data_IF_658301519556
#
_entry.id   IF_658301519556
#
_cell.length_a   1.000
_cell.length_b   1.000
_cell.length_c   1.000
_cell.angle_alpha   90.00
_cell.angle_beta   90.00
_cell.angle_gamma   90.00
#
_symmetry.space_group_name_H-M   'P 1'
#
loop_
_entity.id
_entity.type
_entity.pdbx_description
1 polymer ?
#
# COMPACT_ATOMS: atom_id res chain seq x y z
N UNK A 1 -32.12 -5.85 -69.31
CA UNK A 1 -30.81 -5.13 -69.30
C UNK A 1 -30.23 -4.96 -67.16
N UNK A 2 -29.93 -6.30 -67.20
CA UNK A 2 -29.65 -6.70 -65.71
C UNK A 2 -27.71 -6.29 -65.28
N UNK A 3 -27.77 -5.31 -64.86
CA UNK A 3 -26.18 -5.14 -64.30
C UNK A 3 -26.78 -4.81 -62.68
N UNK A 4 -26.12 -5.66 -62.32
CA UNK A 4 -25.49 -5.58 -60.41
C UNK A 4 -24.10 -5.38 -60.14
N UNK A 5 -23.76 -4.30 -60.05
CA UNK A 5 -22.30 -3.85 -59.16
C UNK A 5 -22.48 -4.06 -57.68
N UNK A 6 -22.24 -5.02 -57.17
CA UNK A 6 -21.22 -5.13 -56.13
C UNK A 6 -20.57 -6.47 -55.84
N UNK A 7 -19.62 -6.31 -54.59
CA UNK A 7 -19.45 -7.20 -53.70
C UNK A 7 -17.72 -7.71 -54.47
N UNK A 8 -16.73 -6.98 -54.21
CA UNK A 8 -15.42 -7.23 -54.16
C UNK A 8 -15.12 -8.18 -52.50
N UNK A 9 -14.77 -9.46 -52.97
CA UNK A 9 -14.57 -9.97 -51.60
C UNK A 9 -13.83 -10.02 -50.22
N UNK A 10 -14.39 -9.79 -49.49
CA UNK A 10 -13.75 -9.45 -48.18
C UNK A 10 -13.34 -10.96 -47.68
N UNK A 11 -11.92 -11.14 -47.87
CA UNK A 11 -11.37 -12.18 -47.22
C UNK A 11 -11.40 -11.80 -45.72
N UNK A 12 -11.62 -13.12 -45.20
CA UNK A 12 -11.65 -12.93 -43.76
C UNK A 12 -9.98 -12.98 -43.49
N UNK A 13 -9.56 -11.83 -42.50
CA UNK A 13 -8.31 -11.85 -42.05
C UNK A 13 -8.56 -12.82 -40.45
N UNK A 14 -7.41 -13.49 -40.53
CA UNK A 14 -7.20 -14.77 -39.31
C UNK A 14 -6.63 -13.56 -38.14
N UNK A 15 -7.28 -13.88 -37.28
CA UNK A 15 -7.21 -13.34 -36.01
C UNK A 15 -5.49 -14.50 -35.24
N UNK A 16 -4.29 -13.80 -35.69
CA UNK A 16 -3.26 -14.63 -34.92
C UNK A 16 -3.13 -14.02 -33.50
N UNK A 17 -2.54 -15.20 -32.57
CA UNK A 17 -2.37 -14.82 -31.31
C UNK A 17 -1.29 -14.11 -30.58
N UNK A 18 -0.73 -13.06 -31.65
CA UNK A 18 0.25 -12.34 -31.51
C UNK A 18 -0.30 -11.72 -31.29
N UNK A 19 -1.23 -11.23 -31.62
CA UNK A 19 -1.62 -9.51 -31.00
C UNK A 19 -2.43 -9.83 -29.58
N UNK A 20 -2.41 -10.91 -28.95
CA UNK A 20 -2.59 -10.57 -27.45
C UNK A 20 -1.74 -10.60 -26.60
N UNK A 21 -0.18 -10.65 -27.48
CA UNK A 21 0.89 -10.56 -26.71
C UNK A 21 1.35 -9.43 -26.81
N UNK A 22 1.03 -8.45 -27.15
CA UNK A 22 2.03 -7.57 -28.24
C UNK A 22 0.52 -6.25 -26.93
N UNK A 23 -0.27 -6.64 -26.49
CA UNK A 23 -1.04 -6.14 -25.67
C UNK A 23 -0.42 -5.73 -24.19
N UNK A 24 -0.13 -7.31 -23.78
CA UNK A 24 0.40 -7.00 -22.21
C UNK A 24 1.71 -6.69 -22.50
N UNK A 25 2.71 -6.34 -23.64
CA UNK A 25 4.05 -5.62 -23.53
C UNK A 25 3.51 -4.19 -23.71
N UNK A 26 2.93 -3.45 -24.09
CA UNK A 26 2.24 -2.52 -23.59
C UNK A 26 2.02 -1.49 -22.68
N UNK A 27 1.72 -2.51 -21.64
CA UNK A 27 0.99 -1.85 -20.14
C UNK A 27 2.08 -1.63 -19.20
N UNK A 28 3.37 -3.06 -19.79
CA UNK A 28 4.82 -2.89 -19.15
C UNK A 28 5.10 -1.37 -19.53
N UNK A 29 4.90 -0.77 -20.57
CA UNK A 29 5.95 0.37 -21.04
C UNK A 29 5.37 1.88 -20.93
N UNK A 30 4.13 1.95 -20.30
CA UNK A 30 4.09 3.14 -19.65
C UNK A 30 3.87 3.37 -18.29
N UNK A 31 4.14 2.32 -17.54
CA UNK A 31 4.54 2.87 -16.14
C UNK A 31 6.06 3.31 -15.89
N UNK A 32 6.91 3.18 -16.86
CA UNK A 32 8.09 3.92 -16.75
C UNK A 32 7.96 5.49 -17.20
N UNK A 33 7.22 5.96 -17.69
CA UNK A 33 7.30 7.38 -18.31
C UNK A 33 7.77 8.48 -17.82
N UNK A 34 7.26 8.38 -16.07
CA UNK A 34 7.33 9.68 -15.39
C UNK A 34 7.53 9.35 -13.46
N UNK A 35 8.42 8.42 -13.51
CA UNK A 35 9.01 8.29 -11.85
C UNK A 35 10.41 9.10 -11.66
N UNK A 36 10.05 9.67 -10.91
CA UNK A 36 10.75 10.47 -10.16
C UNK A 36 11.76 9.94 -9.03
N UNK A 37 11.80 10.08 -7.72
CA UNK A 37 12.84 9.00 -6.88
C UNK A 37 12.04 7.73 -6.80
N UNK A 38 12.35 6.73 -7.57
CA UNK A 38 12.11 5.29 -7.40
C UNK A 38 11.16 5.15 -6.09
N UNK A 39 10.13 4.71 -6.02
CA UNK A 39 9.43 4.09 -5.07
C UNK A 39 9.54 3.10 -4.92
N UNK A 40 9.53 2.40 -3.57
CA UNK A 40 9.54 1.58 -3.03
C UNK A 40 8.51 0.32 -3.32
N UNK A 41 8.62 0.33 -4.73
CA UNK A 41 6.95 -0.43 -5.58
C UNK A 41 7.09 -1.83 -5.25
N UNK A 42 6.25 -2.30 -4.44
CA UNK A 42 6.25 -3.79 -4.46
C UNK A 42 6.15 -4.82 -5.62
N UNK A 43 6.53 -5.88 -5.60
CA UNK A 43 6.70 -6.13 -7.09
C UNK A 43 6.24 -6.73 -7.75
N UNK A 44 6.11 -7.06 -9.36
CA UNK A 44 4.51 -7.28 -9.95
C UNK A 44 3.95 -8.21 -9.54
N UNK A 45 4.99 -9.35 -8.92
CA UNK A 45 3.84 -10.41 -8.35
C UNK A 45 3.52 -10.30 -7.61
N UNK A 46 3.19 -9.39 -6.69
CA UNK A 46 2.39 -9.25 -5.38
C UNK A 46 1.18 -8.95 -5.65
N UNK A 47 0.40 -9.28 -6.59
CA UNK A 47 -0.95 -8.93 -7.45
C UNK A 47 -1.47 -7.51 -7.14
N UNK A 48 -2.35 -6.94 -8.29
CA UNK A 48 -2.87 -5.77 -8.24
C UNK A 48 -3.46 -5.29 -6.77
N UNK A 49 -4.13 -6.05 -5.97
CA UNK A 49 -4.29 -5.72 -4.37
C UNK A 49 -3.65 -5.18 -3.93
N UNK A 50 -2.16 -5.76 -3.75
CA UNK A 50 -1.53 -5.55 -2.77
C UNK A 50 -0.65 -3.90 -3.41
N UNK A 51 -0.61 -4.03 -4.95
CA UNK A 51 -0.05 -2.96 -5.28
C UNK A 51 -0.94 -1.73 -5.26
N UNK A 52 -2.41 -1.88 -4.85
CA UNK A 52 -3.55 -0.89 -4.59
C UNK A 52 -3.12 -0.33 -3.01
N UNK A 53 -3.06 -1.53 -2.23
CA UNK A 53 -3.18 -0.84 -0.77
C UNK A 53 -1.40 0.23 -0.36
N UNK A 54 -0.49 -0.52 -0.98
CA UNK A 54 0.49 -0.04 -1.08
C UNK A 54 0.42 1.47 -1.65
N UNK A 55 -0.13 1.79 -3.10
CA UNK A 55 -0.57 3.21 -3.45
C UNK A 55 -1.18 4.27 -2.18
N UNK A 56 -2.14 3.44 -1.57
CA UNK A 56 -3.01 3.96 -0.98
C UNK A 56 -2.38 4.72 0.60
N UNK A 57 -1.25 3.28 1.28
CA UNK A 57 -0.18 3.79 2.39
C UNK A 57 0.43 4.70 1.83
N UNK A 58 0.81 5.30 0.60
CA UNK A 58 1.72 6.08 0.02
C UNK A 58 1.25 7.33 -0.11
N UNK A 59 0.22 7.25 -0.11
CA UNK A 59 -0.74 8.44 -0.86
C UNK A 59 -1.09 9.21 0.84
N UNK A 60 -1.54 8.11 1.62
CA UNK A 60 -1.75 8.69 3.01
C UNK A 60 -0.44 9.33 4.04
N UNK A 61 0.44 9.16 3.32
CA UNK A 61 2.09 9.31 3.91
C UNK A 61 2.68 10.71 3.14
N UNK A 62 2.11 10.90 2.05
CA UNK A 62 2.03 12.26 1.25
C UNK A 62 0.99 13.73 2.31
N UNK A 63 0.00 13.22 2.70
CA UNK A 63 -0.89 13.93 3.27
C UNK A 63 -0.85 14.51 4.46
N UNK A 64 -0.30 12.88 5.30
CA UNK A 64 0.10 12.86 6.81
C UNK A 64 1.18 14.06 6.58
N UNK A 65 2.00 14.11 6.19
CA UNK A 65 3.47 15.25 6.00
C UNK A 65 2.84 16.15 5.37
N UNK A 66 2.06 16.42 4.64
CA UNK A 66 1.25 17.96 4.55
C UNK A 66 0.73 18.35 5.08
N UNK A 67 -0.06 17.73 6.23
CA UNK A 67 -0.91 18.06 7.01
C UNK A 67 0.67 18.54 8.14
N UNK A 68 1.10 18.11 8.59
CA UNK A 68 2.36 18.64 9.45
C UNK A 68 3.07 19.61 9.33
N UNK A 69 3.37 19.92 7.69
CA UNK A 69 3.61 21.43 7.35
C UNK A 69 2.79 22.30 7.13
N UNK A 70 1.88 22.30 6.76
CA UNK A 70 0.09 23.21 7.48
C UNK A 70 0.25 23.31 8.74
N UNK A 71 0.53 22.41 9.43
CA UNK A 71 0.14 22.96 11.22
C UNK A 71 2.08 23.57 11.46
N UNK A 72 3.13 23.38 11.34
CA UNK A 72 3.81 24.32 11.56
C UNK A 72 4.05 25.37 10.68
N UNK A 73 3.58 26.02 9.48
CA UNK A 73 3.18 27.10 8.94
C UNK A 73 2.34 27.95 9.99
N UNK A 74 1.61 27.55 10.78
CA UNK A 74 0.60 28.03 11.60
C UNK A 74 1.71 29.11 13.13
N UNK A 75 2.62 27.99 13.11
CA UNK A 75 3.58 28.34 14.47
C UNK A 75 4.17 29.44 13.97
N UNK A 76 4.22 30.37 14.54
CA UNK A 76 5.03 31.47 13.75
C UNK A 76 7.14 31.78 14.85
N UNK A 77 7.30 31.20 13.98
CA UNK A 77 9.53 31.08 14.08
C UNK A 77 9.85 32.37 14.19
N UNK A 78 10.29 32.61 15.31
CA UNK A 78 10.42 33.86 15.99
C UNK A 78 11.62 33.47 16.69
N UNK A 79 12.68 32.50 17.01
CA UNK A 79 13.84 31.82 17.60
C UNK A 79 14.89 32.06 16.73
N UNK A 80 16.19 32.05 17.51
CA UNK A 80 17.43 31.89 17.37
C UNK A 80 17.33 30.76 16.59
N UNK A 81 16.99 29.70 16.52
CA UNK A 81 17.20 28.50 16.51
C UNK A 81 15.94 27.45 15.55
N UNK A 82 15.46 28.56 14.68
CA UNK A 82 14.38 28.76 13.51
C UNK A 82 15.53 28.20 11.88
N UNK A 83 16.62 28.10 11.91
CA UNK A 83 17.81 27.90 10.85
C UNK A 83 17.53 27.42 9.90
N UNK A 84 18.37 27.31 8.75
CA UNK A 84 17.77 26.48 7.70
C UNK A 84 17.95 24.86 7.61
N UNK A 85 19.01 24.48 8.54
CA UNK A 85 19.56 23.79 8.36
C UNK A 85 18.52 22.58 9.52
N UNK A 86 17.68 23.20 10.44
CA UNK A 86 16.68 22.65 11.65
C UNK A 86 15.75 22.34 10.89
N UNK A 87 15.04 23.32 9.60
CA UNK A 87 14.02 23.16 8.90
C UNK A 87 14.18 21.83 8.01
N UNK A 88 15.17 21.78 8.03
CA UNK A 88 15.54 20.73 6.58
C UNK A 88 15.40 19.18 7.44
N UNK A 89 16.29 19.24 8.51
CA UNK A 89 16.47 18.38 9.46
C UNK A 89 14.95 17.71 9.69
N UNK A 90 13.89 18.94 10.16
CA UNK A 90 12.34 18.86 10.55
C UNK A 90 11.39 18.04 9.24
N UNK A 91 11.97 18.93 8.00
CA UNK A 91 11.72 17.62 6.77
C UNK A 91 11.57 16.49 6.94
N UNK A 92 12.70 16.17 6.97
CA UNK A 92 13.25 15.05 6.57
C UNK A 92 12.68 14.17 8.11
N UNK A 93 12.49 14.29 9.02
CA UNK A 93 12.44 13.52 10.54
C UNK A 93 10.86 13.20 10.05
N UNK A 94 9.56 14.27 9.57
CA UNK A 94 8.55 14.68 8.70
C UNK A 94 8.21 13.69 7.87
N UNK A 95 8.91 13.67 6.63
CA UNK A 95 8.76 12.83 5.73
C UNK A 95 8.98 10.57 6.33
N UNK A 96 9.86 10.92 7.07
CA UNK A 96 10.36 9.60 7.82
C UNK A 96 8.84 9.00 8.60
N UNK A 97 8.71 10.23 9.36
CA UNK A 97 7.47 9.53 10.88
C UNK A 97 6.00 9.65 9.79
N UNK A 98 5.80 10.12 8.49
CA UNK A 98 4.36 10.06 7.71
C UNK A 98 4.30 9.23 6.80
N UNK A 99 5.37 8.46 6.79
CA UNK A 99 5.48 6.84 5.97
C UNK A 99 5.35 6.13 7.28
N UNK A 100 6.26 5.71 8.45
CA UNK A 100 5.63 5.07 9.47
C UNK A 100 4.53 5.21 9.90
N UNK A 101 3.68 6.30 10.20
CA UNK A 101 2.33 6.48 10.44
C UNK A 101 1.13 5.62 9.68
N UNK A 102 1.65 6.07 8.31
CA UNK A 102 0.53 5.61 7.14
C UNK A 102 0.76 4.26 7.01
N UNK A 103 1.17 3.61 7.29
CA UNK A 103 1.65 2.19 7.40
C UNK A 103 1.18 1.41 8.26
N UNK A 104 0.78 2.01 9.49
CA UNK A 104 0.24 2.00 11.07
C UNK A 104 -1.22 1.99 11.13
N UNK A 105 -1.72 2.67 9.98
CA UNK A 105 -2.90 2.89 9.84
C UNK A 105 -3.62 4.32 10.10
N UNK A 106 -2.41 5.20 10.43
CA UNK A 106 -2.04 6.42 10.04
C UNK A 106 -3.94 7.23 11.19
N UNK A 107 -4.39 7.64 10.04
CA UNK A 107 -5.54 8.47 9.48
C UNK A 107 -6.88 7.74 9.11
N UNK A 108 -6.28 5.79 8.82
CA UNK A 108 -7.24 5.36 7.95
C UNK A 108 -7.96 6.07 6.68
N UNK A 109 -7.50 6.86 6.22
CA UNK A 109 -7.38 7.38 4.77
C UNK A 109 -7.48 5.94 3.36
N UNK A 110 -5.94 5.59 4.10
CA UNK A 110 -5.34 4.88 2.93
C UNK A 110 -6.21 3.20 2.80
N UNK A 111 -7.14 2.97 4.16
CA UNK A 111 -8.33 1.57 3.84
C UNK A 111 -9.13 1.82 3.51
N UNK A 112 -9.86 3.37 3.21
CA UNK A 112 -10.96 4.19 2.75
C UNK A 112 -11.06 4.19 1.54
N UNK A 113 -9.55 4.49 0.80
CA UNK A 113 -9.46 4.49 -0.62
C UNK A 113 -9.26 3.24 -1.04
N UNK A 114 -8.71 2.51 -0.43
CA UNK A 114 -8.83 0.77 -0.93
C UNK A 114 -9.92 0.16 -0.86
N UNK A 115 -10.91 0.65 0.25
CA UNK A 115 -11.99 -0.21 -0.47
C UNK A 115 -12.73 0.31 -1.19
N UNK A 116 -13.00 1.71 -1.78
CA UNK A 116 -13.22 2.48 -2.77
C UNK A 116 -12.81 2.03 -4.27
N UNK A 117 -11.19 1.81 -4.82
CA UNK A 117 -10.73 1.20 -5.59
C UNK A 117 -10.63 -0.10 -5.49
N UNK A 118 -10.72 -0.77 -4.62
CA UNK A 118 -10.81 -2.69 -4.85
C UNK A 118 -11.68 -2.95 -5.31
N UNK A 119 -12.97 -2.42 -5.53
CA UNK A 119 -13.77 -2.56 -6.69
C UNK A 119 -13.95 -2.54 -8.12
N UNK A 120 -12.85 -1.55 -8.66
CA UNK A 120 -12.68 -1.61 -9.68
C UNK A 120 -11.38 -2.41 -10.42
N UNK A 121 -10.49 -3.19 -9.44
CA UNK A 121 -9.97 -3.86 -9.97
C UNK A 121 -10.48 -5.48 -10.63
N UNK A 122 -9.86 -5.59 -11.28
CA UNK A 122 -10.12 -7.20 -12.49
C UNK A 122 -10.00 -8.51 -11.02
N UNK A 123 -11.03 -8.54 -11.40
CA UNK A 123 -11.00 -10.52 -10.44
C UNK A 123 -9.81 -11.45 -11.34
N UNK A 124 -9.21 -10.99 -10.47
CA UNK A 124 -7.83 -12.37 -10.78
C UNK A 124 -7.99 -13.31 -11.34
N UNK A 125 -8.18 -14.44 -12.45
CA UNK A 125 -8.61 -15.38 -13.02
C UNK A 125 -8.61 -16.35 -11.97
N UNK A 126 -9.28 -17.22 -10.85
CA UNK A 126 -9.12 -18.58 -9.83
C UNK A 126 -8.54 -19.56 -10.82
N UNK A 127 -7.54 -19.11 -11.02
CA UNK A 127 -6.78 -20.57 -11.71
C UNK A 127 -6.88 -21.70 -10.81
N UNK A 128 -7.49 -22.73 -11.11
CA UNK A 128 -8.24 -24.05 -10.67
C UNK A 128 -6.78 -25.03 -10.25
N UNK A 129 -6.40 -24.10 -9.02
CA UNK A 129 -4.71 -24.52 -8.58
C UNK A 129 -5.04 -25.05 -6.92
N UNK A 130 -6.86 -24.91 -6.71
CA UNK A 130 -6.88 -26.01 -5.54
C UNK A 130 -7.56 -27.20 -5.01
N UNK A 131 -7.31 -28.18 -6.09
CA UNK A 131 -7.44 -28.97 -6.36
C UNK A 131 -6.38 -30.13 -6.14
N UNK A 132 -5.21 -29.85 -5.71
CA UNK A 132 -4.19 -30.71 -5.51
C UNK A 132 -3.67 -30.92 -3.82
N UNK A 133 -4.24 -31.00 -2.99
CA UNK A 133 -3.44 -30.83 -1.59
C UNK A 133 -4.38 -31.34 -0.69
N UNK A 134 -4.95 -31.98 -0.61
CA UNK A 134 -5.83 -33.17 0.71
C UNK A 134 -5.39 -34.29 0.59
N UNK A 135 -4.42 -34.88 1.30
CA UNK A 135 -4.31 -36.07 2.36
C UNK A 135 -4.60 -36.02 3.52
N UNK A 136 -5.10 -36.70 4.51
CA UNK A 136 -6.12 -36.75 5.69
C UNK A 136 -5.04 -37.64 6.74
N UNK A 137 -5.72 -37.15 7.77
CA UNK A 137 -5.11 -37.62 9.33
C UNK A 137 -4.11 -37.09 10.02
N UNK A 138 -3.90 -36.73 11.21
CA UNK A 138 -4.52 -37.26 12.03
C UNK A 138 -4.92 -36.16 13.27
N UNK A 139 -5.92 -36.95 14.38
CA UNK A 139 -6.29 -36.65 15.71
C UNK A 139 -5.57 -36.56 16.23
N UNK A 140 -5.92 -35.41 17.38
CA UNK A 140 -5.89 -35.22 18.70
C UNK A 140 -7.14 -34.11 18.76
N UNK A 141 -8.05 -34.24 19.43
CA UNK A 141 -8.70 -33.52 20.86
C UNK A 141 -8.24 -33.87 21.44
N UNK A 142 -7.86 -32.49 22.11
CA UNK A 142 -8.85 -31.56 23.14
C UNK A 142 -8.32 -31.68 24.49
N UNK A 143 -9.13 -30.67 25.83
CA UNK A 143 -9.45 -29.53 25.44
C UNK A 143 -9.70 -28.08 26.59
N UNK A 144 -10.12 -27.25 26.51
CA UNK A 144 -10.31 -26.14 27.38
C UNK A 144 -9.53 -25.24 28.41
N UNK A 145 -9.02 -24.27 28.32
CA UNK A 145 -9.76 -23.16 29.07
C UNK A 145 -8.82 -22.86 30.30
N UNK A 146 -8.51 -21.82 30.61
CA UNK A 146 -8.52 -21.01 31.37
C UNK A 146 -7.40 -19.94 31.88
N UNK A 147 -7.66 -18.52 31.59
CA UNK A 147 -6.80 -17.40 31.68
C UNK A 147 -7.31 -17.25 33.03
N UNK A 148 -6.27 -16.62 33.70
CA UNK A 148 -6.12 -15.23 34.53
C UNK A 148 -4.92 -14.52 34.10
N UNK A 149 -5.22 -13.03 34.04
CA UNK A 149 -5.09 -11.37 33.62
C UNK A 149 -3.28 -11.14 34.35
N UNK A 150 -3.20 -10.27 34.48
CA UNK A 150 -1.41 -9.82 34.41
C UNK A 150 -1.36 -9.47 35.99
N UNK A 151 0.14 -10.42 35.96
CA UNK A 151 0.76 -9.63 37.27
C UNK A 151 2.07 -9.15 36.92
N UNK A 152 1.45 -7.74 37.74
CA UNK A 152 2.46 -6.57 37.59
C UNK A 152 3.45 -6.85 38.08
N UNK A 153 5.32 -6.96 37.25
CA UNK A 153 6.13 -6.92 38.20
C UNK A 153 6.86 -5.39 38.04
N UNK A 154 6.40 -4.69 38.63
CA UNK A 154 6.64 -3.18 39.20
C UNK A 154 8.19 -3.08 38.94
N UNK A 155 9.34 -2.72 39.05
CA UNK A 155 10.51 -2.66 39.22
C UNK A 155 10.87 -1.40 40.07
N UNK A 156 11.05 -2.38 41.83
CA UNK A 156 10.90 -1.15 42.59
C UNK A 156 12.12 -0.30 42.49
N UNK A 157 11.67 1.03 42.57
CA UNK A 157 12.39 2.39 42.59
C UNK A 157 12.89 2.28 44.56
N UNK A 158 14.18 2.67 44.34
CA UNK A 158 14.88 2.68 46.07
C UNK A 158 14.23 4.25 46.51
N UNK A 159 13.74 4.42 47.92
CA UNK A 159 13.42 5.46 47.98
C UNK A 159 14.23 6.38 48.23
N UNK A 160 14.01 7.78 47.51
CA UNK A 160 14.31 9.09 47.64
C UNK A 160 14.73 9.67 49.14
N UNK A 161 15.69 10.16 49.08
CA UNK A 161 16.20 10.76 50.09
C UNK A 161 15.10 11.65 50.97
N UNK A 162 14.68 11.67 52.29
CA UNK A 162 13.60 13.10 52.70
C UNK A 162 14.38 14.15 53.05
N UNK A 163 14.59 15.57 52.46
CA UNK A 163 14.90 16.78 53.19
C UNK A 163 14.79 16.79 54.71
N UNK A 164 15.13 16.56 55.10
CA UNK A 164 15.71 17.19 56.66
C UNK A 164 15.89 18.81 57.01
N UNK A 165 15.27 19.64 57.96
CA UNK A 165 15.02 20.71 58.23
C UNK A 165 16.01 21.75 57.90
#
# INVERSE_FOLDING_TARGET
MTEPVDGAGMRPVPADASTVRRAGARAEAAAAANTGPAPDLPPPSAGEAARLQWAAEQLESLFINELWKSMRRTVNKTGMFDGPGVQLFEEMLDEERSKVMARAGGLGLAALLYEQLSQYLPEAPRGDAAAAAVHPADEQAGPEADEPGPTTDEPKLPPADEPAP
#
